data_IF_918156990522
#
_entry.id   IF_918156990522
#
_cell.length_a   1.000
_cell.length_b   1.000
_cell.length_c   1.000
_cell.angle_alpha   90.00
_cell.angle_beta   90.00
_cell.angle_gamma   90.00
#
_symmetry.space_group_name_H-M   'P 1'
#
loop_
_entity.id
_entity.type
_entity.pdbx_description
1 polymer ?
#
# COMPACT_ATOMS: atom_id res chain seq x y z
N UNK A 1 59.58 -3.85 5.39
CA UNK A 1 58.69 -4.69 4.23
C UNK A 1 57.12 -4.77 4.77
N UNK A 2 56.66 -3.37 4.95
CA UNK A 2 55.31 -3.38 5.23
C UNK A 2 54.09 -3.70 4.34
N UNK A 3 53.26 -4.85 5.00
CA UNK A 3 52.27 -5.27 4.39
C UNK A 3 50.61 -4.10 4.17
N UNK A 4 50.36 -3.31 3.17
CA UNK A 4 49.40 -2.59 3.38
C UNK A 4 48.34 -3.06 3.04
N UNK A 5 47.29 -3.13 4.36
CA UNK A 5 46.06 -3.23 4.39
C UNK A 5 45.26 -2.38 3.45
N UNK A 6 44.71 -3.15 2.64
CA UNK A 6 43.44 -2.11 1.94
C UNK A 6 42.54 -1.95 2.80
N UNK A 7 42.23 -0.72 3.07
CA UNK A 7 41.18 -0.06 3.61
C UNK A 7 39.98 0.24 2.33
N UNK A 8 38.92 -1.13 2.36
CA UNK A 8 38.36 -1.29 1.31
C UNK A 8 37.42 0.11 1.93
N UNK A 9 36.64 1.02 1.48
CA UNK A 9 35.21 2.26 1.93
C UNK A 9 34.37 0.37 2.30
N UNK A 10 33.47 0.86 3.69
CA UNK A 10 32.64 0.44 3.94
C UNK A 10 31.56 0.55 2.92
N UNK A 11 30.91 -0.31 2.26
CA UNK A 11 30.23 -0.44 1.02
C UNK A 11 29.09 -0.10 1.41
N UNK A 12 28.63 1.34 1.84
CA UNK A 12 27.22 1.72 2.55
C UNK A 12 25.85 1.27 0.92
N UNK A 13 26.07 -0.43 1.28
CA UNK A 13 24.97 -0.90 0.19
C UNK A 13 23.38 0.01 0.78
N UNK A 14 23.04 0.72 0.28
CA UNK A 14 21.46 0.64 -0.12
C UNK A 14 21.09 -0.37 -0.08
N UNK A 15 20.91 -1.26 0.79
CA UNK A 15 20.36 -2.28 0.94
C UNK A 15 19.09 -1.88 1.58
N UNK A 16 17.94 -1.86 0.69
CA UNK A 16 16.87 -1.89 0.78
C UNK A 16 16.56 -3.66 1.05
N UNK A 17 16.40 -3.38 2.24
CA UNK A 17 15.75 -4.81 3.05
C UNK A 17 14.61 -5.16 2.63
N UNK A 18 14.72 -6.09 1.44
CA UNK A 18 13.45 -6.29 0.39
C UNK A 18 13.14 -7.15 1.82
N UNK A 19 12.71 -7.33 2.71
CA UNK A 19 12.11 -7.97 3.60
C UNK A 19 10.68 -8.06 3.63
N UNK A 20 10.07 -9.06 3.62
CA UNK A 20 8.14 -8.90 4.24
C UNK A 20 8.36 -8.48 5.47
N UNK A 21 7.85 -7.74 5.70
CA UNK A 21 7.31 -7.28 7.47
C UNK A 21 5.96 -7.62 7.87
N UNK A 22 5.86 -8.24 8.78
CA UNK A 22 4.76 -8.35 9.45
C UNK A 22 4.09 -7.88 10.05
N UNK A 23 2.91 -7.33 9.68
CA UNK A 23 2.19 -6.83 10.66
C UNK A 23 0.87 -7.28 11.35
N UNK A 24 0.51 -6.90 12.39
CA UNK A 24 -0.59 -7.70 13.16
C UNK A 24 -1.57 -6.40 13.73
N UNK A 25 -2.39 -6.56 13.76
CA UNK A 25 -3.68 -5.76 14.22
C UNK A 25 -4.96 -6.30 14.26
N UNK A 26 -5.98 -5.92 15.55
CA UNK A 26 -7.16 -6.42 15.64
C UNK A 26 -8.38 -5.37 14.88
N UNK A 27 -9.01 -6.44 13.86
CA UNK A 27 -10.26 -6.06 12.80
C UNK A 27 -11.58 -6.23 14.03
N UNK A 28 -12.25 -5.41 13.65
CA UNK A 28 -13.99 -5.28 14.42
C UNK A 28 -14.46 -6.70 13.23
N UNK A 29 -15.41 -7.50 13.80
CA UNK A 29 -15.91 -8.30 13.15
C UNK A 29 -16.90 -7.92 11.90
N UNK A 30 -17.48 -6.90 12.07
CA UNK A 30 -17.51 -6.29 10.69
C UNK A 30 -16.99 -5.87 9.71
N UNK A 31 -15.53 -5.76 10.08
CA UNK A 31 -13.74 -5.56 9.08
C UNK A 31 -13.61 -6.98 8.50
N UNK A 32 -13.97 -8.05 9.48
CA UNK A 32 -13.66 -9.50 8.87
C UNK A 32 -14.56 -9.82 7.84
N UNK A 33 -15.85 -9.62 8.02
CA UNK A 33 -16.70 -9.81 7.23
C UNK A 33 -16.60 -9.17 6.17
N UNK A 34 -16.20 -8.13 5.82
CA UNK A 34 -16.63 -6.79 4.58
C UNK A 34 -15.09 -7.78 4.06
N UNK A 35 -13.54 -8.19 4.55
CA UNK A 35 -12.53 -8.36 4.28
C UNK A 35 -12.37 -9.81 3.13
N UNK A 36 -13.73 -10.69 4.03
CA UNK A 36 -14.32 -12.02 3.27
C UNK A 36 -14.86 -11.94 2.07
N UNK A 37 -16.04 -11.01 2.30
CA UNK A 37 -16.49 -10.89 0.80
C UNK A 37 -15.97 -10.64 -0.27
N UNK A 38 -14.72 -9.45 -0.21
CA UNK A 38 -13.64 -8.91 -0.58
C UNK A 38 -13.08 -10.09 -1.38
N UNK A 39 -12.31 -10.62 -0.52
CA UNK A 39 -11.89 -12.36 -1.17
C UNK A 39 -12.29 -13.06 -1.45
N UNK A 40 -13.75 -13.13 -1.46
CA UNK A 40 -14.40 -14.45 -2.75
C UNK A 40 -15.10 -13.49 -3.70
N UNK A 41 -15.33 -12.50 -3.76
CA UNK A 41 -15.58 -11.58 -5.19
C UNK A 41 -14.13 -11.56 -5.60
N UNK A 42 -12.62 -10.86 -5.68
CA UNK A 42 -11.87 -10.75 -6.01
C UNK A 42 -11.38 -12.71 -6.64
N UNK A 43 -11.25 -13.25 -6.11
CA UNK A 43 -10.03 -14.79 -5.78
C UNK A 43 -9.20 -14.79 -4.93
N UNK A 44 -8.58 -13.54 -4.70
CA UNK A 44 -7.57 -12.84 -4.18
C UNK A 44 -7.24 -14.00 -2.55
N UNK A 45 -6.35 -14.42 -2.16
CA UNK A 45 -5.92 -14.49 -0.57
C UNK A 45 -6.26 -13.32 0.28
N UNK A 46 -6.25 -13.02 1.62
CA UNK A 46 -6.78 -12.07 2.45
C UNK A 46 -5.38 -11.19 2.28
N UNK A 47 -4.04 -11.40 2.40
CA UNK A 47 -2.84 -10.46 2.09
C UNK A 47 -2.69 -9.68 1.14
N UNK A 48 -3.54 -10.08 0.17
CA UNK A 48 -2.85 -9.39 -1.33
C UNK A 48 -4.09 -8.01 -1.00
N UNK A 49 -5.29 -8.71 -0.73
CA UNK A 49 -6.72 -7.56 -0.43
C UNK A 49 -5.91 -6.67 0.44
N UNK A 50 -5.60 -6.95 1.34
CA UNK A 50 -5.36 -5.97 2.77
C UNK A 50 -4.24 -4.99 2.10
N UNK A 51 -2.94 -5.68 1.34
CA UNK A 51 -1.40 -4.68 0.45
C UNK A 51 -2.60 -3.99 -0.57
N UNK A 52 -3.66 -4.77 -1.40
CA UNK A 52 -3.96 -3.63 -2.80
C UNK A 52 -4.84 -2.25 -1.65
N UNK A 53 -5.92 -2.62 -0.65
CA UNK A 53 -6.37 -1.45 -0.12
C UNK A 53 -5.60 -0.94 0.79
N UNK A 54 -4.37 -1.23 1.25
CA UNK A 54 -3.20 0.20 2.14
C UNK A 54 -2.84 0.77 0.77
N UNK A 55 -2.08 -0.24 -0.44
CA UNK A 55 -1.70 0.47 -1.13
C UNK A 55 -2.58 1.76 -1.76
N UNK A 56 -3.63 1.39 -2.35
CA UNK A 56 -4.83 2.44 -2.57
C UNK A 56 -4.83 3.80 -1.52
N UNK A 57 -5.03 3.30 -0.19
CA UNK A 57 -5.06 4.14 0.74
C UNK A 57 -3.77 5.29 0.96
N UNK A 58 -2.60 4.62 1.20
CA UNK A 58 -1.58 5.29 0.83
C UNK A 58 -1.56 6.43 -0.40
N UNK A 59 -1.78 6.13 -1.45
CA UNK A 59 -1.98 6.61 -2.67
C UNK A 59 -3.22 7.30 -2.82
N UNK A 60 -3.99 7.80 -2.13
CA UNK A 60 -5.10 8.64 -1.98
C UNK A 60 -4.42 9.54 -0.93
N UNK A 61 -3.65 8.93 0.15
CA UNK A 61 -3.33 10.05 0.78
C UNK A 61 -2.08 10.85 0.13
N UNK A 62 -1.40 10.08 -0.43
CA UNK A 62 -0.39 11.20 -1.01
C UNK A 62 -0.59 11.86 -2.30
N UNK A 63 -1.96 11.47 -2.70
CA UNK A 63 -2.91 12.77 -3.67
C UNK A 63 -3.13 13.71 -2.50
N UNK A 64 -3.34 13.39 -1.73
CA UNK A 64 -3.47 15.02 -0.94
C UNK A 64 -2.66 16.00 -1.57
N UNK A 65 -2.97 15.75 -2.70
CA UNK A 65 -2.37 17.25 -3.67
C UNK A 65 -4.28 18.28 -4.03
N UNK A 66 -3.48 19.51 -3.58
CA UNK A 66 -4.50 20.44 -3.20
C UNK A 66 -5.64 20.70 -4.23
N UNK A 67 -5.74 20.01 -5.00
CA UNK A 67 -6.22 19.94 -6.48
C UNK A 67 -6.60 18.14 -6.98
N UNK A 68 -6.36 17.42 -6.33
CA UNK A 68 -7.02 16.10 -6.33
C UNK A 68 -8.62 15.94 -6.50
N UNK A 69 -8.75 15.01 -7.84
CA UNK A 69 -10.29 14.94 -8.44
C UNK A 69 -10.45 13.23 -7.60
N UNK A 70 -11.67 12.64 -7.61
CA UNK A 70 -12.28 11.34 -7.20
C UNK A 70 -13.57 11.48 -8.38
N UNK A 71 -13.23 10.59 -9.67
CA UNK A 71 -14.30 10.23 -10.47
C UNK A 71 -15.12 9.20 -9.96
N UNK A 72 -16.96 9.49 -9.30
CA UNK A 72 -17.60 7.93 -8.78
C UNK A 72 -18.80 8.33 -10.36
N UNK A 73 -18.95 6.83 -10.87
CA UNK A 73 -20.00 6.64 -11.46
C UNK A 73 -21.11 6.20 -10.87
N UNK A 74 -22.24 7.05 -10.40
CA UNK A 74 -23.45 6.54 -9.84
C UNK A 74 -24.04 5.61 -10.77
N UNK A 75 -24.97 4.02 -10.10
CA UNK A 75 -25.36 3.70 -10.22
C UNK A 75 -26.51 3.24 -11.65
N UNK A 76 -27.23 4.84 -11.97
CA UNK A 76 -27.53 5.33 -13.10
C UNK A 76 -26.72 5.69 -13.95
N UNK A 77 -25.49 5.80 -14.14
CA UNK A 77 -24.59 5.84 -15.56
C UNK A 77 -24.23 7.03 -14.66
N UNK A 78 -24.82 8.07 -14.05
CA UNK A 78 -24.26 9.76 -14.09
C UNK A 78 -22.77 9.66 -13.36
N UNK A 79 -21.76 10.33 -13.95
CA UNK A 79 -20.31 10.77 -14.21
C UNK A 79 -20.59 12.13 -12.77
N UNK A 80 -19.58 11.66 -11.71
CA UNK A 80 -19.39 12.78 -10.39
C UNK A 80 -17.70 13.12 -10.08
N UNK A 81 -17.36 14.37 -9.93
CA UNK A 81 -16.15 14.98 -9.80
C UNK A 81 -16.22 14.95 -8.64
N UNK A 82 -15.83 14.80 -7.46
CA UNK A 82 -15.50 15.53 -6.34
C UNK A 82 -13.79 15.62 -6.13
N UNK A 83 -13.36 17.39 -5.90
CA UNK A 83 -11.87 17.93 -5.68
C UNK A 83 -12.09 17.63 -4.32
N UNK A 84 -11.06 16.87 -3.81
CA UNK A 84 -10.39 16.74 -2.92
C UNK A 84 -9.82 18.27 -2.08
N UNK A 85 -9.57 18.61 -0.80
CA UNK A 85 -9.23 19.33 -0.55
C UNK A 85 -7.60 19.55 -0.36
#
# INVERSE_FOLDING_TARGET
MTASETDLPPDTGDTTISGLTRITFNAPGRTVTALNALTTASGDNRTNVINTALRLAATLLTFERPDGTVHILANDGTPHVLHLP
#
